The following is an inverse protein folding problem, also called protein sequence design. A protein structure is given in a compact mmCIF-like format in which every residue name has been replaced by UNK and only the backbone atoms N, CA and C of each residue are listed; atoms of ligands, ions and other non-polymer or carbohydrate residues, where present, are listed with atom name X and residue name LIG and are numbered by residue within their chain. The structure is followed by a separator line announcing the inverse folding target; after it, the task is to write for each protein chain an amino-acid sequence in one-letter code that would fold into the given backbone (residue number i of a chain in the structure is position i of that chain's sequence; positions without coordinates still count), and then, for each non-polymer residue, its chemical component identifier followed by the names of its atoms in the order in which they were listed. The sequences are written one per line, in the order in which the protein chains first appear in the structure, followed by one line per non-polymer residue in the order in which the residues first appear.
data_IF_023463569879
#
_entry.id   IF_023463569879
#
_cell.length_a   1.000
_cell.length_b   1.000
_cell.length_c   1.000
_cell.angle_alpha   90.00
_cell.angle_beta   90.00
_cell.angle_gamma   90.00
#
_symmetry.space_group_name_H-M   'P 1'
#
loop_
_entity.id
_entity.type
_entity.pdbx_description
1 polymer ?
#
# COMPACT_ATOMS: atom_id res chain seq x y z
N UNK A 1 17.79 -11.38 22.00
CA UNK A 1 17.58 -11.28 20.99
C UNK A 1 16.35 -11.83 20.03
N UNK A 2 15.75 -10.90 19.87
CA UNK A 2 13.88 -11.45 18.94
C UNK A 2 14.08 -11.81 17.75
N UNK A 3 13.42 -13.15 17.62
CA UNK A 3 13.75 -13.77 15.97
C UNK A 3 12.71 -12.73 15.10
N UNK A 4 11.96 -12.34 15.47
CA UNK A 4 10.93 -11.12 14.92
C UNK A 4 11.41 -10.03 13.81
N UNK A 5 12.43 -9.84 14.47
CA UNK A 5 13.60 -8.94 13.52
C UNK A 5 13.77 -9.19 12.40
N UNK A 6 13.75 -10.81 11.97
CA UNK A 6 14.45 -11.06 10.49
C UNK A 6 13.36 -11.25 9.83
N UNK A 7 11.92 -11.60 10.57
CA UNK A 7 10.68 -12.30 9.62
C UNK A 7 9.75 -10.76 8.58
N UNK A 8 10.30 -9.45 9.46
CA UNK A 8 9.48 -8.21 8.69
C UNK A 8 10.49 -7.51 8.46
N UNK A 9 11.21 -7.22 7.03
CA UNK A 9 12.12 -6.77 6.51
C UNK A 9 11.42 -5.52 5.46
N UNK A 10 10.12 -5.42 5.19
CA UNK A 10 9.60 -4.70 4.30
C UNK A 10 9.44 -3.40 4.97
N UNK A 11 9.20 -3.43 6.00
CA UNK A 11 8.87 -1.87 6.81
C UNK A 11 10.35 -1.22 7.28
N UNK A 12 11.52 -2.14 7.74
CA UNK A 12 12.93 -2.08 7.05
C UNK A 12 13.32 -1.14 5.74
N UNK A 13 13.00 -1.66 5.24
CA UNK A 13 13.38 -0.97 3.06
C UNK A 13 12.51 0.07 3.55
N UNK A 14 11.33 0.50 4.10
CA UNK A 14 11.27 1.37 3.67
C UNK A 14 11.75 2.31 4.58
N UNK A 15 11.59 2.20 5.95
CA UNK A 15 12.71 3.20 6.47
C UNK A 15 14.19 3.75 6.30
N UNK A 16 14.31 2.57 5.69
CA UNK A 16 15.79 2.91 5.11
C UNK A 16 15.48 3.94 3.45
N UNK A 17 14.64 3.85 2.82
CA UNK A 17 14.67 4.55 1.65
C UNK A 17 14.37 6.25 1.73
N UNK A 18 12.94 5.97 3.12
CA UNK A 18 12.77 7.23 3.65
C UNK A 18 14.11 7.91 4.52
N UNK A 19 15.12 7.15 5.53
CA UNK A 19 16.04 7.87 5.52
C UNK A 19 16.60 8.69 4.39
N UNK A 20 17.16 7.57 3.49
CA UNK A 20 17.66 8.14 2.19
C UNK A 20 16.91 9.30 1.48
N UNK A 21 15.77 9.37 1.14
CA UNK A 21 15.36 10.79 0.67
C UNK A 21 15.45 11.48 1.65
N UNK A 22 15.28 12.01 2.86
CA UNK A 22 15.51 12.78 3.43
C UNK A 22 16.51 13.78 3.86
N UNK A 23 17.88 12.29 3.28
CA UNK A 23 19.32 12.97 3.55
C UNK A 23 19.38 13.78 2.46
N UNK A 24 18.73 12.90 0.98
CA UNK A 24 18.97 13.56 -0.37
C UNK A 24 18.66 15.02 -0.61
N UNK A 25 17.09 14.98 0.00
CA UNK A 25 15.97 15.89 -0.30
C UNK A 25 16.79 17.22 0.71
N UNK A 26 17.07 16.74 1.84
CA UNK A 26 17.56 17.78 2.88
C UNK A 26 16.57 19.14 3.60
N UNK A 27 15.00 18.68 2.85
CA UNK A 27 13.67 19.60 2.74
C UNK A 27 13.13 19.29 4.18
N UNK A 28 13.14 17.86 4.88
CA UNK A 28 12.28 17.79 6.40
C UNK A 28 13.12 16.82 7.30
N UNK A 29 12.88 16.34 7.99
CA UNK A 29 13.10 15.22 8.96
C UNK A 29 12.14 14.02 9.58
N UNK A 30 12.55 13.10 9.54
CA UNK A 30 12.15 12.19 10.04
C UNK A 30 12.13 11.31 11.39
N UNK A 31 10.52 11.50 12.08
CA UNK A 31 11.15 10.55 13.61
C UNK A 31 10.12 9.18 13.25
N UNK A 32 10.89 8.05 13.49
CA UNK A 32 10.22 6.88 13.91
C UNK A 32 10.18 6.46 15.24
N UNK A 33 8.78 6.03 15.80
CA UNK A 33 7.83 5.07 16.50
C UNK A 33 7.91 3.74 15.86
N UNK A 34 8.14 2.85 16.55
CA UNK A 34 8.12 1.16 16.38
C UNK A 34 7.27 0.68 17.14
N UNK A 35 6.14 -0.09 16.80
CA UNK A 35 5.30 -0.46 17.01
C UNK A 35 5.47 -2.24 16.82
N UNK A 36 5.72 -3.33 17.56
CA UNK A 36 5.47 -4.61 17.19
C UNK A 36 4.29 -5.30 17.62
N UNK A 37 3.27 -4.47 16.42
CA UNK A 37 1.66 -5.74 16.39
C UNK A 37 1.62 -6.86 15.71
N UNK A 38 2.84 -7.95 15.55
CA UNK A 38 3.22 -8.76 14.82
C UNK A 38 2.07 -9.72 15.33
N UNK A 39 1.99 -11.28 14.64
CA UNK A 39 0.84 -12.39 14.95
C UNK A 39 2.00 -13.28 16.19
N UNK A 40 3.37 -12.19 16.58
CA UNK A 40 4.09 -13.12 17.94
C UNK A 40 3.29 -12.70 18.89
N UNK A 41 3.40 -11.29 18.65
CA UNK A 41 2.67 -10.40 19.92
C UNK A 41 1.13 -10.66 20.12
N UNK A 42 0.70 -11.00 18.93
CA UNK A 42 -0.77 -11.54 19.49
C UNK A 42 -0.87 -12.50 20.32
N UNK A 43 0.04 -14.03 19.92
CA UNK A 43 0.30 -15.37 20.17
C UNK A 43 0.12 -15.51 21.95
N UNK A 44 1.20 -14.07 22.53
CA UNK A 44 1.31 -14.12 23.47
C UNK A 44 0.75 -12.80 24.61
N UNK A 45 0.12 -11.96 23.29
CA UNK A 45 -0.73 -10.97 24.14
C UNK A 45 -2.23 -11.38 24.42
N UNK A 46 -2.72 -12.14 23.10
CA UNK A 46 -4.30 -12.33 22.58
C UNK A 46 -4.93 -10.92 22.07
N UNK A 47 -4.10 -10.19 21.83
CA UNK A 47 -4.82 -8.75 21.58
C UNK A 47 -3.96 -8.42 20.22
N UNK A 48 -4.48 -8.31 19.12
CA UNK A 48 -4.01 -7.55 17.84
C UNK A 48 -3.68 -5.93 17.64
N UNK A 49 -4.39 -5.51 18.48
CA UNK A 49 -4.03 -4.06 18.53
C UNK A 49 -4.01 -3.97 20.29
N UNK A 50 -2.96 -3.73 21.12
CA UNK A 50 -2.74 -3.51 22.37
C UNK A 50 -3.39 -2.06 22.70
N UNK A 51 -4.04 -2.05 24.21
CA UNK A 51 -4.97 -1.38 24.95
C UNK A 51 -3.97 0.01 25.09
N UNK A 52 -4.71 1.45 24.01
CA UNK A 52 -4.15 2.47 23.74
C UNK A 52 -3.61 1.95 22.58
N UNK A 53 -3.38 1.28 21.97
CA UNK A 53 -2.84 1.73 20.53
C UNK A 53 -3.52 2.27 19.66
N UNK A 54 -4.51 2.33 19.49
CA UNK A 54 -4.98 3.62 18.71
C UNK A 54 -4.76 4.74 19.02
N UNK A 55 -4.91 5.04 20.23
CA UNK A 55 -5.24 6.61 20.66
C UNK A 55 -3.48 7.27 20.87
N UNK A 56 -2.24 5.87 20.50
CA UNK A 56 -0.49 6.41 20.67
C UNK A 56 -0.70 6.43 19.00
N UNK A 57 -1.56 6.03 17.89
CA UNK A 57 -1.13 6.26 16.55
C UNK A 57 -1.51 7.70 16.38
N UNK A 58 -2.64 7.80 16.88
CA UNK A 58 -3.55 9.38 16.46
C UNK A 58 -2.33 10.45 16.62
N UNK A 59 -1.20 10.24 17.53
CA UNK A 59 -0.16 11.01 17.73
C UNK A 59 0.74 11.22 16.53
N UNK A 60 0.73 10.47 15.30
CA UNK A 60 1.37 10.45 14.53
C UNK A 60 0.99 10.77 13.38
N UNK A 61 1.80 11.59 12.29
CA UNK A 61 1.76 12.28 11.25
C UNK A 61 0.74 11.42 9.75
N UNK A 62 1.49 9.61 9.86
CA UNK A 62 1.17 8.80 9.25
C UNK A 62 2.28 7.96 9.16
N UNK A 63 1.29 6.59 9.08
CA UNK A 63 1.68 5.03 9.75
C UNK A 63 2.17 4.27 7.97
N UNK A 64 3.45 3.98 8.46
CA UNK A 64 4.29 2.79 7.61
C UNK A 64 3.91 1.55 7.69
N UNK A 65 3.07 1.26 7.28
CA UNK A 65 2.35 -0.39 7.82
C UNK A 65 3.13 -1.35 7.53
N UNK A 66 3.85 -2.67 7.96
CA UNK A 66 4.24 -3.60 6.58
C UNK A 66 3.06 -4.82 6.52
N UNK A 67 3.62 -6.24 6.76
CA UNK A 67 2.60 -7.10 5.78
C UNK A 67 2.16 -7.78 7.75
N UNK A 68 1.38 -7.84 7.91
CA UNK A 68 0.84 -8.66 8.93
C UNK A 68 0.70 -10.10 8.43
N UNK A 69 0.87 -11.06 9.21
CA UNK A 69 1.02 -12.70 8.44
C UNK A 69 0.02 -13.48 9.95
N UNK A 70 -1.22 -13.62 9.49
CA UNK A 70 -1.79 -14.70 10.45
C UNK A 70 -0.84 -15.67 11.12
N UNK A 71 -1.33 -16.38 12.37
CA UNK A 71 -0.09 -16.92 13.07
C UNK A 71 0.01 -18.25 12.37
N UNK A 72 -0.30 -18.77 11.18
CA UNK A 72 -0.58 -20.13 10.91
C UNK A 72 -1.34 -19.75 9.56
N UNK A 73 -0.91 -20.80 8.61
CA UNK A 73 -1.92 -20.31 6.73
C UNK A 73 -3.11 -20.71 7.55
N UNK A 74 -4.47 -19.87 7.04
CA UNK A 74 -5.49 -20.86 7.28
C UNK A 74 -6.18 -21.97 6.47
N UNK A 75 -6.27 -22.92 6.88
CA UNK A 75 -6.60 -23.66 5.90
C UNK A 75 -8.39 -23.69 5.50
N UNK A 76 -8.89 -22.68 5.71
CA UNK A 76 -10.31 -22.10 4.82
C UNK A 76 -10.51 -21.51 3.89
N UNK A 77 -10.52 -21.80 2.82
CA UNK A 77 -10.77 -21.16 1.70
C UNK A 77 -12.34 -20.31 2.01
N UNK A 78 -12.29 -19.17 2.45
CA UNK A 78 -13.47 -18.03 2.23
C UNK A 78 -14.08 -18.25 0.76
N UNK A 79 -15.11 -18.81 0.42
CA UNK A 79 -16.11 -18.28 -0.92
C UNK A 79 -17.11 -17.72 -0.31
N UNK A 80 -16.73 -16.26 -1.11
CA UNK A 80 -18.13 -14.82 -1.30
C UNK A 80 -18.75 -15.07 -2.33
N UNK A 81 -19.59 -15.70 -2.68
CA UNK A 81 -20.71 -15.87 -3.03
C UNK A 81 -21.42 -14.26 -3.85
N UNK A 82 -21.48 -13.96 -5.00
CA UNK A 82 -21.80 -12.27 -5.87
C UNK A 82 -23.12 -12.48 -5.83
N UNK A 83 -24.37 -11.87 -5.02
CA UNK A 83 -25.34 -11.12 -5.37
C UNK A 83 -25.36 -10.24 -4.46
N UNK A 84 -25.63 -8.75 -4.11
CA UNK A 84 -26.31 -7.58 -3.12
C UNK A 84 -26.00 -6.34 -3.61
N UNK A 85 -26.59 -5.68 -4.61
CA UNK A 85 -26.75 -4.05 -4.34
C UNK A 85 -25.86 -3.30 -5.00
N UNK A 86 -26.12 -3.09 -6.33
CA UNK A 86 -25.65 -2.10 -7.16
C UNK A 86 -26.81 -0.82 -7.27
N UNK A 87 -26.05 -0.11 -6.12
CA UNK A 87 -26.35 1.19 -6.47
C UNK A 87 -25.33 2.48 -5.83
N UNK A 88 -24.57 1.91 -4.62
CA UNK A 88 -24.31 3.37 -3.99
C UNK A 88 -22.78 4.21 -4.59
N UNK A 89 -22.09 3.50 -4.69
CA UNK A 89 -20.87 4.08 -4.81
C UNK A 89 -20.90 4.21 -6.94
N UNK A 90 -21.65 4.04 -7.06
CA UNK A 90 -21.95 4.10 -9.04
C UNK A 90 -22.53 5.93 -8.54
N UNK A 91 -23.80 5.56 -8.13
CA UNK A 91 -24.48 6.44 -8.04
C UNK A 91 -24.01 8.10 -7.30
N UNK A 92 -23.26 8.17 -5.76
CA UNK A 92 -22.23 8.58 -6.03
C UNK A 92 -21.11 9.26 -6.74
N UNK A 93 -20.07 8.05 -7.63
CA UNK A 93 -19.63 8.79 -8.38
C UNK A 93 -19.89 9.63 -9.13
N UNK A 94 -21.05 8.85 -9.84
CA UNK A 94 -21.71 10.11 -10.81
C UNK A 94 -22.31 11.54 -10.30
N UNK A 95 -23.31 11.17 -9.51
CA UNK A 95 -23.19 12.31 -8.60
C UNK A 95 -22.17 13.27 -8.57
N UNK A 96 -21.38 13.37 -7.56
CA UNK A 96 -19.97 14.02 -7.66
C UNK A 96 -19.29 14.30 -8.47
N UNK A 97 -19.48 13.60 -9.74
CA UNK A 97 -18.72 13.73 -10.77
C UNK A 97 -19.58 15.07 -12.02
N UNK A 98 -20.67 15.02 -11.79
CA UNK A 98 -21.30 16.54 -12.11
C UNK A 98 -20.43 17.93 -11.50
N UNK A 99 -19.85 17.59 -9.98
CA UNK A 99 -18.92 18.99 -9.41
C UNK A 99 -17.85 19.31 -10.67
N UNK A 100 -17.54 17.98 -11.74
CA UNK A 100 -16.16 18.11 -12.16
C UNK A 100 -16.30 18.06 -13.72
N UNK A 101 -16.91 18.51 -14.04
CA UNK A 101 -17.46 18.57 -15.54
C UNK A 101 -15.83 18.08 -16.89
N UNK A 102 -15.28 18.55 -16.24
CA UNK A 102 -13.68 18.29 -17.03
C UNK A 102 -13.30 16.75 -16.56
N UNK A 103 -14.22 16.28 -16.33
CA UNK A 103 -13.48 14.58 -15.72
C UNK A 103 -14.42 13.77 -16.41
N UNK A 104 -14.22 12.87 -17.53
CA UNK A 104 -15.30 12.31 -18.25
C UNK A 104 -15.62 10.81 -17.18
N UNK A 105 -16.57 11.17 -16.48
CA UNK A 105 -16.99 10.12 -15.92
C UNK A 105 -17.96 8.90 -16.06
N UNK A 106 -17.23 7.65 -16.89
CA UNK A 106 -17.55 5.84 -17.28
C UNK A 106 -18.02 4.78 -16.51
N UNK A 107 -18.98 4.16 -17.02
CA UNK A 107 -19.63 2.94 -15.99
C UNK A 107 -19.15 1.88 -16.74
N UNK A 108 -18.54 0.77 -15.72
CA UNK A 108 -18.44 -0.39 -16.76
C UNK A 108 -18.78 -1.30 -15.37
N UNK A 109 -19.22 -2.84 -15.97
CA UNK A 109 -19.01 -3.79 -15.40
C UNK A 109 -17.90 -4.34 -14.65
N UNK A 110 -17.81 -5.05 -13.46
CA UNK A 110 -16.42 -5.10 -12.95
C UNK A 110 -15.75 -6.46 -13.74
N UNK A 111 -16.19 -7.09 -14.49
CA UNK A 111 -15.83 -8.43 -14.99
C UNK A 111 -14.90 -7.54 -16.59
N UNK A 112 -15.82 -6.68 -17.01
CA UNK A 112 -15.34 -6.22 -18.41
C UNK A 112 -13.92 -5.49 -18.00
N UNK A 113 -14.46 -4.23 -16.83
CA UNK A 113 -13.35 -4.15 -16.51
C UNK A 113 -12.18 -5.01 -16.64
N UNK A 114 -12.08 -6.06 -15.43
CA UNK A 114 -11.30 -6.92 -15.35
C UNK A 114 -10.48 -7.43 -17.09
N UNK A 115 -11.42 -7.71 -17.83
CA UNK A 115 -11.02 -8.20 -19.14
C UNK A 115 -9.98 -6.97 -19.90
N UNK A 116 -10.63 -5.76 -19.59
CA UNK A 116 -10.24 -4.31 -19.99
C UNK A 116 -8.40 -4.24 -19.04
N UNK A 117 -8.42 -4.58 -18.02
CA UNK A 117 -7.13 -4.29 -17.87
C UNK A 117 -6.39 -5.18 -17.86
N UNK A 118 -6.48 -6.11 -18.60
CA UNK A 118 -6.04 -7.60 -19.36
C UNK A 118 -6.04 -7.18 -21.00
N UNK A 119 -6.12 -6.77 -21.56
CA UNK A 119 -6.22 -6.69 -23.11
C UNK A 119 -6.05 -5.35 -23.74
N UNK A 120 -6.73 -3.75 -22.52
CA UNK A 120 -6.28 -2.67 -23.06
C UNK A 120 -6.38 -1.71 -21.98
N UNK A 121 -5.22 -2.07 -20.97
CA UNK A 121 -4.98 -1.47 -19.74
C UNK A 121 -4.56 0.10 -20.13
N UNK A 122 -3.86 0.67 -21.13
CA UNK A 122 -3.59 1.74 -21.61
C UNK A 122 -4.68 2.86 -22.12
N UNK A 123 -5.69 2.15 -21.94
CA UNK A 123 -7.12 3.14 -22.00
C UNK A 123 -8.06 3.23 -21.14
N UNK A 124 -7.67 3.18 -19.91
CA UNK A 124 -7.56 3.40 -18.49
C UNK A 124 -6.45 3.81 -18.19
N UNK A 125 -7.43 5.09 -16.87
CA UNK A 125 -6.55 6.02 -15.79
C UNK A 125 -7.04 6.00 -14.44
N UNK A 126 -7.99 6.67 -14.24
CA UNK A 126 -8.16 6.31 -12.80
C UNK A 126 -9.87 5.37 -12.71
N UNK A 127 -9.57 4.36 -11.87
CA UNK A 127 -10.75 3.50 -11.13
C UNK A 127 -11.07 3.88 -9.77
N UNK A 128 -12.17 4.00 -9.95
CA UNK A 128 -13.20 4.17 -8.14
C UNK A 128 -14.10 2.98 -8.51
N UNK A 129 -14.08 2.31 -7.17
CA UNK A 129 -14.73 0.72 -7.04
C UNK A 129 -14.98 0.99 -5.47
N UNK A 130 -16.50 -0.16 -5.42
CA UNK A 130 -16.58 -0.34 -3.67
C UNK A 130 -15.41 -1.27 -3.36
N UNK A 131 -14.83 -1.59 -1.89
CA UNK A 131 -14.15 -2.15 -1.40
C UNK A 131 -13.78 -3.55 -2.18
N UNK A 132 -15.29 -4.75 -2.54
CA UNK A 132 -14.92 -5.75 -2.43
C UNK A 132 -14.21 -5.78 -4.26
N UNK A 133 -15.10 -4.70 -4.71
CA UNK A 133 -15.06 -5.04 -6.15
C UNK A 133 -13.30 -4.09 -6.73
N UNK A 134 -13.10 -3.37 -5.48
CA UNK A 134 -11.54 -2.60 -5.79
C UNK A 134 -10.17 -4.27 -5.45
N UNK A 135 -10.74 -4.94 -4.71
CA UNK A 135 -10.00 -5.75 -4.00
C UNK A 135 -9.61 -7.07 -5.40
N UNK A 136 -11.24 -7.24 -6.02
CA UNK A 136 -11.17 -8.08 -6.98
C UNK A 136 -10.04 -7.46 -8.40
N UNK A 137 -10.09 -6.30 -8.40
CA UNK A 137 -9.04 -5.48 -9.68
C UNK A 137 -8.15 -5.51 -9.59
N UNK A 138 -7.69 -5.19 -8.53
CA UNK A 138 -6.11 -5.50 -8.01
C UNK A 138 -5.52 -7.03 -8.33
N UNK A 139 -6.61 -8.03 -8.50
CA UNK A 139 -5.70 -9.02 -8.85
C UNK A 139 -5.47 -9.40 -10.24
N UNK A 140 -5.79 -9.24 -11.27
CA UNK A 140 -5.24 -8.55 -12.73
C UNK A 140 -4.07 -8.25 -13.14
N UNK A 141 -4.35 -7.00 -12.06
CA UNK A 141 -2.54 -6.48 -11.57
C UNK A 141 -1.63 -7.00 -11.37
N UNK A 142 -1.79 -7.83 -10.50
CA UNK A 142 -0.57 -8.88 -9.71
C UNK A 142 -0.47 -10.03 -10.66
N UNK A 143 -0.91 -10.15 -11.74
CA UNK A 143 -1.32 -11.77 -12.67
C UNK A 143 -0.30 -11.02 -14.23
N UNK A 144 -0.31 -9.62 -14.13
CA UNK A 144 0.17 -9.01 -15.93
C UNK A 144 2.43 -9.08 -15.88
N UNK A 145 2.43 -10.30 -16.52
CA UNK A 145 3.81 -10.85 -16.56
C UNK A 145 4.51 -10.05 -17.45
N UNK A 146 4.97 -8.66 -17.19
CA UNK A 146 6.44 -8.01 -17.28
C UNK A 146 7.54 -8.15 -16.05
N UNK A 147 6.95 -8.52 -15.30
CA UNK A 147 7.75 -8.55 -13.80
C UNK A 147 7.27 -9.84 -13.07
N UNK A 148 7.69 -10.84 -12.51
CA UNK A 148 7.50 -11.52 -11.71
C UNK A 148 7.24 -10.68 -10.30
N UNK A 149 7.30 -9.85 -10.14
CA UNK A 149 7.53 -8.53 -8.84
C UNK A 149 6.35 -7.85 -8.69
N UNK A 150 5.25 -8.08 -7.83
CA UNK A 150 4.17 -7.27 -7.76
C UNK A 150 4.71 -6.33 -7.04
N UNK A 151 4.78 -5.08 -8.22
CA UNK A 151 4.95 -3.58 -7.58
C UNK A 151 4.15 -2.96 -7.47
N UNK A 152 3.47 -2.84 -6.54
CA UNK A 152 2.29 -2.12 -6.09
C UNK A 152 1.77 -1.36 -4.90
N UNK A 153 2.31 -0.27 -4.56
CA UNK A 153 1.95 0.45 -3.40
C UNK A 153 0.71 0.98 -3.35
N UNK A 154 0.09 0.52 -1.95
CA UNK A 154 -1.38 1.27 -1.31
C UNK A 154 -1.08 2.23 -0.24
N UNK A 155 -2.32 3.14 -0.62
CA UNK A 155 -2.44 3.71 1.04
C UNK A 155 -3.98 4.06 1.25
N UNK A 156 -4.40 3.95 2.32
CA UNK A 156 -5.58 4.58 3.33
C UNK A 156 -5.31 5.61 3.57
N UNK A 157 -5.60 6.56 2.47
CA UNK A 157 -5.45 7.96 2.82
C UNK A 157 -7.10 8.71 3.92
N UNK A 158 -6.80 9.38 4.33
CA UNK A 158 -7.30 10.55 5.38
C UNK A 158 -7.28 12.02 4.70
N UNK A 159 -8.33 13.11 4.31
CA UNK A 159 -8.37 14.01 3.99
C UNK A 159 -8.27 15.20 4.09
N UNK A 160 -8.58 14.69 5.98
CA UNK A 160 -9.27 15.93 7.11
C UNK A 160 -7.99 16.88 7.44
N UNK A 161 -6.79 15.60 7.66
CA UNK A 161 -5.75 15.75 8.61
C UNK A 161 -5.91 15.65 10.26
N UNK A 162 -6.89 15.06 10.69
CA UNK A 162 -7.43 14.45 11.94
C UNK A 162 -6.33 13.27 12.15
N UNK A 163 -6.51 12.60 11.24
CA UNK A 163 -5.95 11.12 11.73
C UNK A 163 -4.40 10.88 10.73
N UNK A 164 -3.91 10.39 11.19
CA UNK A 164 -2.67 9.53 10.32
C UNK A 164 -3.02 9.05 9.08
N UNK A 165 -2.95 8.79 7.68
CA UNK A 165 -2.82 8.06 6.77
C UNK A 165 -1.88 6.71 6.88
N UNK A 166 -2.41 5.57 6.37
CA UNK A 166 -1.56 4.71 6.09
C UNK A 166 -1.07 4.04 4.99
N UNK A 167 0.36 3.45 4.89
CA UNK A 167 1.21 3.19 3.34
C UNK A 167 1.30 1.76 3.77
N UNK A 168 0.75 0.71 2.97
CA UNK A 168 1.21 -0.41 2.93
C UNK A 168 1.76 -1.01 1.80
N UNK A 169 2.87 -1.38 1.85
CA UNK A 169 3.32 -2.54 -0.24
C UNK A 169 2.28 -3.36 -0.06
N UNK A 170 1.60 -3.66 -1.49
CA UNK A 170 0.70 -4.84 -1.74
C UNK A 170 1.54 -5.83 -1.90
N UNK A 171 2.32 -6.60 -1.23
CA UNK A 171 2.53 -8.81 -1.33
C UNK A 171 2.33 -8.70 -0.60
N UNK A 172 1.89 -9.91 -0.91
CA UNK A 172 1.88 -11.24 0.38
C UNK A 172 2.38 -11.39 1.51
N UNK A 173 2.23 -12.27 2.66
CA UNK A 173 3.62 -12.95 3.67
C UNK A 173 4.50 -13.52 3.56
N UNK A 174 4.70 -13.53 1.62
CA UNK A 174 5.98 -14.41 1.68
C UNK A 174 6.55 -15.74 1.85
N UNK A 175 5.42 -16.70 2.78
CA UNK A 175 5.96 -17.33 3.53
C UNK A 175 6.62 -18.35 3.37
N UNK A 176 7.05 -18.91 1.97
CA UNK A 176 8.34 -19.55 1.46
C UNK A 176 9.27 -19.20 1.37
N UNK A 177 9.53 -17.27 0.96
CA UNK A 177 10.77 -16.77 1.45
C UNK A 177 11.31 -15.76 2.78
N UNK A 178 10.15 -16.26 3.60
CA UNK A 178 10.09 -15.36 4.92
C UNK A 178 11.62 -15.87 5.34
N UNK A 179 12.22 -14.77 5.98
CA UNK A 179 13.65 -15.25 6.29
C UNK A 179 15.15 -15.48 5.58
N UNK A 180 14.12 -15.46 3.90
CA UNK A 180 15.53 -16.19 3.18
C UNK A 180 16.41 -15.07 2.97
N UNK A 181 15.91 -13.58 2.72
CA UNK A 181 16.59 -12.48 2.35
C UNK A 181 15.99 -12.04 0.91
N UNK A 182 15.18 -13.19 0.36
CA UNK A 182 14.54 -13.44 -1.07
C UNK A 182 13.67 -12.11 -1.67
N UNK A 183 12.81 -11.17 -0.05
CA UNK A 183 11.69 -10.45 -0.56
C UNK A 183 12.44 -9.08 -1.47
N UNK A 184 11.56 -8.93 -2.24
CA UNK A 184 11.79 -7.59 -3.40
C UNK A 184 11.37 -6.45 -2.68
N UNK A 185 12.27 -5.82 -2.23
CA UNK A 185 11.89 -4.60 -1.78
C UNK A 185 10.97 -3.43 -2.30
N UNK A 186 11.30 -3.26 -4.07
CA UNK A 186 10.84 -2.16 -4.21
C UNK A 186 9.69 -1.54 -3.96
N UNK A 187 8.21 -2.58 -3.69
CA UNK A 187 6.94 -2.28 -3.74
C UNK A 187 6.98 -1.36 -2.98
N UNK A 188 8.03 -1.98 -1.62
CA UNK A 188 8.39 -0.71 -0.34
C UNK A 188 8.79 0.59 -0.34
N UNK A 189 9.87 1.08 -1.38
CA UNK A 189 10.04 2.17 -1.90
C UNK A 189 9.03 2.82 -2.43
N UNK A 190 8.39 2.24 -3.64
CA UNK A 190 6.99 2.93 -4.10
C UNK A 190 5.78 3.27 -2.98
N UNK A 191 5.88 2.72 -2.00
CA UNK A 191 5.02 2.92 -0.57
C UNK A 191 5.69 4.05 0.06
N UNK A 192 7.05 3.92 0.23
CA UNK A 192 7.58 5.20 1.38
C UNK A 192 7.65 6.46 0.12
N UNK A 193 7.63 6.39 -1.06
CA UNK A 193 7.40 7.63 -2.19
C UNK A 193 6.25 8.32 -2.05
N UNK A 194 5.36 7.28 -1.85
CA UNK A 194 4.11 7.93 -1.93
C UNK A 194 3.45 8.69 -0.41
N UNK A 195 3.51 8.07 0.65
CA UNK A 195 4.24 8.73 1.88
C UNK A 195 4.40 10.00 2.09
N UNK A 196 6.08 10.52 1.20
CA UNK A 196 7.09 11.36 1.08
C UNK A 196 5.93 12.55 0.08
N UNK A 197 5.48 12.29 -0.95
CA UNK A 197 4.33 13.10 -1.85
C UNK A 197 3.45 13.50 -1.40
N UNK A 198 2.45 12.54 -0.57
CA UNK A 198 1.51 13.09 0.41
C UNK A 198 2.33 14.48 1.32
N UNK A 199 2.66 14.06 2.08
CA UNK A 199 3.36 14.80 3.18
C UNK A 199 3.99 16.14 2.72
N UNK A 200 4.50 16.01 1.42
CA UNK A 200 5.37 17.00 0.49
C UNK A 200 4.52 17.81 -0.78
N UNK A 201 2.96 17.07 0.03
CA UNK A 201 1.82 17.89 -1.05
C UNK A 201 1.98 19.47 -1.03
N UNK A 202 2.17 20.43 -2.36
CA UNK A 202 3.08 22.08 -2.02
C UNK A 202 3.74 22.41 -1.92
N UNK A 203 4.84 21.62 -1.23
CA UNK A 203 6.40 22.00 -0.66
C UNK A 203 7.22 21.20 -1.73
N UNK A 204 7.06 20.16 -2.42
CA UNK A 204 8.09 19.89 -3.43
C UNK A 204 7.56 19.18 -4.31
N UNK A 205 7.98 18.95 -5.83
CA UNK A 205 7.72 18.59 -7.18
C UNK A 205 7.03 17.01 -6.53
N UNK A 206 5.94 16.39 -7.43
CA UNK A 206 6.16 14.83 -7.13
C UNK A 206 7.20 14.12 -7.85
N UNK A 207 7.80 15.00 -8.90
CA UNK A 207 8.62 14.32 -9.77
C UNK A 207 10.10 14.33 -9.16
N UNK A 208 10.49 15.28 -8.02
CA UNK A 208 11.62 15.32 -6.96
C UNK A 208 11.55 13.89 -6.39
N UNK A 209 11.09 13.53 -5.74
CA UNK A 209 10.45 12.29 -4.65
C UNK A 209 10.82 11.41 -5.92
N UNK A 210 9.69 11.49 -7.38
CA UNK A 210 10.02 10.15 -8.10
C UNK A 210 11.05 9.67 -8.33
N UNK A 211 11.55 10.82 -8.63
CA UNK A 211 13.16 10.63 -9.59
C UNK A 211 14.65 10.08 -8.33
N UNK A 212 13.99 11.10 -6.97
CA UNK A 212 14.71 10.39 -5.91
C UNK A 212 14.65 8.83 -5.73
N UNK A 213 13.90 8.36 -5.74
CA UNK A 213 13.25 6.74 -5.81
C UNK A 213 13.60 6.01 -6.71
N UNK A 214 13.22 6.74 -8.28
CA UNK A 214 14.04 5.84 -8.98
C UNK A 214 15.48 5.46 -9.09
N UNK A 215 16.07 6.83 -9.03
CA UNK A 215 18.08 6.53 -8.70
C UNK A 215 18.17 5.60 -7.14
N UNK A 216 17.12 5.53 -6.57
CA UNK A 216 17.59 4.68 -5.55
C UNK A 216 17.02 3.02 -5.59
N UNK A 217 16.28 2.78 -6.07
CA UNK A 217 15.59 1.88 -7.00
C UNK A 217 16.66 1.29 -7.75
N UNK A 218 17.59 2.22 -8.63
CA UNK A 218 18.48 1.71 -9.71
C UNK A 218 20.17 1.34 -8.71
N UNK A 219 20.09 2.15 -7.87
CA UNK A 219 21.50 1.93 -7.05
C UNK A 219 21.02 0.61 -6.34
N UNK A 220 20.42 0.35 -5.68
CA UNK A 220 19.77 -1.12 -5.05
C UNK A 220 19.87 -2.63 -5.83
N UNK A 221 18.87 -2.29 -7.59
CA UNK A 221 19.32 -3.31 -8.26
C UNK A 221 20.53 -3.30 -8.70
N UNK A 222 21.23 -2.58 -8.88
CA UNK A 222 22.89 -2.71 -8.81
C UNK A 222 23.56 -3.61 -8.41
N UNK A 223 22.89 -3.34 -7.00
CA UNK A 223 24.17 -4.22 -5.76
C UNK A 223 23.26 -5.57 -5.41
N UNK A 224 22.39 -5.86 -6.31
CA UNK A 224 21.74 -7.76 -6.45
C UNK A 224 21.94 -8.38 -7.20
#
# INVERSE_FOLDING_TARGET
MNLDRKKNKSSHYGVTVLNALAEKLNTFKLEFAHYDWSSGTYKTSGKSIPDGGLEDLERHDAILFGVNCPPEKPDWVIIRENSEGNGTATEVATEVGREFPEVQVNKMLVDAMTTRMVLKPETLDTIVASNLHADNLLRPCRCRGRFDRCIVPTSNLESTGQHPSMFTPMHNSAFDISGKGAADPVTTFWTAAEKCAKDLEGKSTTKEVTTAVVAEIQRLEERT
#
